data_IF_409421629753
#
_entry.id   IF_409421629753
#
_cell.length_a   1.000
_cell.length_b   1.000
_cell.length_c   1.000
_cell.angle_alpha   90.00
_cell.angle_beta   90.00
_cell.angle_gamma   90.00
#
_symmetry.space_group_name_H-M   'P 1'
#
loop_
_entity.id
_entity.type
_entity.pdbx_description
1 polymer ?
#
# COMPACT_ATOMS: atom_id res chain seq x y z
N UNK A 1 -5.00 -11.55 -10.40
CA UNK A 1 -3.67 -11.58 -10.57
C UNK A 1 -2.09 -11.79 -10.67
N UNK A 2 -2.32 -13.24 -10.58
CA UNK A 2 -1.20 -14.44 -11.23
C UNK A 2 -0.88 -14.77 -12.48
N UNK A 3 -2.20 -14.13 -12.90
CA UNK A 3 -1.74 -14.17 -14.15
C UNK A 3 -1.52 -12.87 -15.06
N UNK A 4 -1.15 -12.36 -14.59
CA UNK A 4 -1.02 -10.81 -15.41
C UNK A 4 0.55 -11.13 -15.45
N UNK A 5 0.63 -10.54 -17.03
CA UNK A 5 2.22 -10.31 -17.21
C UNK A 5 2.76 -8.62 -17.14
N UNK A 6 1.60 -8.18 -16.85
CA UNK A 6 2.08 -6.40 -16.53
C UNK A 6 3.25 -6.25 -15.93
N UNK A 7 4.19 -5.60 -16.49
CA UNK A 7 5.66 -4.67 -16.08
C UNK A 7 5.49 -4.14 -14.37
N UNK A 8 4.28 -3.57 -14.28
CA UNK A 8 4.12 -3.16 -13.14
C UNK A 8 2.91 -3.74 -12.35
N UNK A 9 2.29 -4.03 -11.36
CA UNK A 9 1.05 -4.40 -10.70
C UNK A 9 0.85 -3.28 -9.08
N UNK A 10 -0.39 -2.42 -9.48
CA UNK A 10 -0.36 -1.58 -8.55
C UNK A 10 -1.99 -1.33 -7.70
N UNK A 11 -2.20 -1.41 -6.63
CA UNK A 11 -3.22 -1.78 -5.88
C UNK A 11 -3.65 -0.41 -5.31
N UNK A 12 -4.87 -0.01 -5.19
CA UNK A 12 -5.49 0.94 -5.04
C UNK A 12 -6.63 0.78 -3.88
N UNK A 13 -6.33 1.61 -2.45
CA UNK A 13 -7.44 1.69 -1.76
C UNK A 13 -7.41 2.89 -1.20
N UNK A 14 -8.75 3.12 0.12
CA UNK A 14 -9.09 4.56 0.08
C UNK A 14 -8.11 4.43 1.90
N UNK A 15 -8.13 3.77 3.02
CA UNK A 15 -7.46 3.23 4.17
C UNK A 15 -6.06 2.79 3.95
N UNK A 16 -4.98 3.29 4.80
CA UNK A 16 -3.78 3.11 4.84
C UNK A 16 -3.19 2.07 4.76
N UNK A 17 -2.58 1.25 4.70
CA UNK A 17 -1.37 0.45 5.22
C UNK A 17 -0.25 0.20 5.93
N UNK A 18 0.03 0.71 5.15
CA UNK A 18 1.96 1.78 6.16
C UNK A 18 0.94 3.18 5.86
N UNK A 19 1.38 4.01 7.13
CA UNK A 19 1.35 5.52 7.25
C UNK A 19 1.78 6.31 8.65
N UNK A 20 2.77 7.26 8.55
CA UNK A 20 3.03 7.97 9.73
C UNK A 20 2.39 9.12 10.16
N UNK A 21 1.36 9.40 9.78
CA UNK A 21 0.37 10.31 10.27
C UNK A 21 -0.48 9.82 11.04
N UNK A 22 -1.90 11.04 11.46
CA UNK A 22 -2.75 10.51 12.34
C UNK A 22 -3.31 9.14 12.42
N UNK A 23 -3.87 8.34 11.35
CA UNK A 23 -4.49 7.11 11.46
C UNK A 23 -3.37 6.21 11.41
N UNK A 24 -2.38 6.73 11.21
CA UNK A 24 -1.08 5.24 10.88
C UNK A 24 -1.51 3.98 10.26
N UNK A 25 -1.10 2.83 10.34
CA UNK A 25 -1.51 1.55 10.29
C UNK A 25 -2.91 1.06 10.33
N UNK A 26 -3.37 0.59 8.86
CA UNK A 26 -4.83 0.03 9.52
C UNK A 26 -4.40 -1.50 10.05
N UNK A 27 -4.58 -2.15 10.51
CA UNK A 27 -4.38 -3.35 11.50
C UNK A 27 -5.03 -4.74 10.55
N UNK A 28 -6.41 -4.32 9.96
CA UNK A 28 -7.07 -4.99 8.75
C UNK A 28 -6.68 -5.28 8.12
N UNK A 29 -5.61 -4.17 7.50
CA UNK A 29 -5.01 -4.32 6.22
C UNK A 29 -3.81 -5.12 6.34
N UNK A 30 -3.44 -4.39 7.47
CA UNK A 30 -1.71 -5.95 7.45
C UNK A 30 -2.02 -6.98 7.56
N UNK A 31 -2.93 -7.67 8.14
CA UNK A 31 -3.04 -9.22 8.52
C UNK A 31 -3.93 -9.70 7.19
N UNK A 32 -4.97 -9.03 6.74
CA UNK A 32 -5.60 -9.65 5.90
C UNK A 32 -5.46 -9.26 4.32
N UNK A 33 -5.09 -7.99 4.15
CA UNK A 33 -4.69 -7.58 2.38
C UNK A 33 -3.07 -7.53 2.06
N UNK A 34 -1.87 -7.32 3.15
CA UNK A 34 -0.81 -7.19 2.88
C UNK A 34 0.00 -8.65 2.77
N UNK A 35 -0.41 -9.31 3.03
CA UNK A 35 0.40 -10.95 2.89
C UNK A 35 -0.46 -11.26 1.02
N UNK A 36 -1.45 -11.02 0.87
CA UNK A 36 -2.69 -11.30 -0.21
C UNK A 36 -2.02 -10.51 -1.49
N UNK A 37 -1.25 -9.13 -0.75
CA UNK A 37 -0.50 -7.89 -2.12
C UNK A 37 1.11 -8.64 -1.94
N UNK A 38 1.51 -9.03 -1.08
CA UNK A 38 2.70 -10.03 -1.25
C UNK A 38 3.53 -11.02 -2.10
N UNK A 39 2.49 -11.82 -1.72
CA UNK A 39 2.06 -12.76 -2.52
C UNK A 39 2.02 -12.92 -4.27
N UNK A 40 1.45 -11.40 -4.07
CA UNK A 40 0.59 -11.47 -5.95
C UNK A 40 2.13 -10.75 -6.77
N UNK A 41 3.28 -10.33 -5.75
CA UNK A 41 4.02 -9.32 -6.43
C UNK A 41 3.46 -7.97 -6.87
N UNK A 42 2.93 -7.24 -6.09
CA UNK A 42 2.40 -5.69 -6.07
C UNK A 42 3.78 -5.19 -5.85
N UNK A 43 3.74 -3.67 -6.94
CA UNK A 43 4.61 -3.21 -6.45
C UNK A 43 4.56 -2.12 -5.94
N UNK A 44 3.10 -1.64 -5.91
CA UNK A 44 2.86 -0.01 -5.15
C UNK A 44 1.39 0.01 -5.11
N UNK A 45 1.47 -0.26 -3.90
CA UNK A 45 -0.39 0.61 -3.04
C UNK A 45 -0.42 1.98 -2.83
N UNK A 46 -1.16 2.47 -3.25
CA UNK A 46 -1.63 4.08 -3.76
C UNK A 46 -2.82 3.98 -2.46
N UNK A 47 -3.22 5.15 -1.67
CA UNK A 47 -4.04 5.39 -0.90
C UNK A 47 -4.58 7.08 -0.68
N UNK A 48 -5.10 7.53 -0.06
CA UNK A 48 -5.20 8.80 0.67
C UNK A 48 -5.82 8.46 1.92
N UNK A 49 -6.65 8.93 2.72
CA UNK A 49 -7.32 8.63 4.08
C UNK A 49 -6.15 9.85 5.27
N UNK A 50 -5.17 9.50 5.06
CA UNK A 50 -4.25 10.93 6.01
C UNK A 50 -4.41 11.81 4.66
N UNK A 51 -4.38 13.07 5.56
CA UNK A 51 -4.39 14.57 4.57
C UNK A 51 -3.17 15.13 4.43
N UNK A 52 -2.24 14.24 3.92
CA UNK A 52 -1.27 14.59 3.75
C UNK A 52 0.10 14.03 2.58
N UNK A 53 0.68 13.76 2.08
CA UNK A 53 1.38 12.98 0.99
C UNK A 53 2.60 12.15 1.81
N UNK A 54 2.75 10.94 1.23
CA UNK A 54 3.35 10.19 2.02
C UNK A 54 4.09 9.24 1.33
N UNK A 55 5.54 8.62 0.93
CA UNK A 55 6.42 7.95 0.47
C UNK A 55 7.08 6.89 1.52
N UNK A 56 6.39 5.85 1.61
CA UNK A 56 7.17 4.57 2.85
C UNK A 56 7.97 3.47 1.93
N UNK A 57 8.97 3.11 2.00
CA UNK A 57 9.35 1.60 1.57
C UNK A 57 9.62 0.62 3.30
N UNK A 58 9.45 -0.79 2.88
CA UNK A 58 9.84 -1.70 4.05
C UNK A 58 11.26 -2.21 3.96
N UNK A 59 11.86 -2.63 4.50
CA UNK A 59 13.39 -3.63 4.90
C UNK A 59 12.86 -4.80 4.03
N UNK A 60 11.75 -5.20 4.43
CA UNK A 60 11.22 -6.78 4.28
C UNK A 60 10.54 -6.78 3.08
N UNK A 61 10.40 -5.81 2.24
CA UNK A 61 9.19 -6.13 1.24
C UNK A 61 9.73 -4.76 0.36
N UNK A 62 9.69 -5.18 -0.93
CA UNK A 62 9.65 -4.34 -2.29
C UNK A 62 8.74 -3.32 -2.30
N UNK A 63 7.51 -3.51 -2.38
CA UNK A 63 6.12 -3.26 -1.96
C UNK A 63 6.48 -1.31 -1.98
N UNK A 64 6.44 -0.63 -2.48
CA UNK A 64 6.20 1.00 -1.81
C UNK A 64 4.47 1.14 -1.83
N UNK A 65 4.85 2.35 -0.90
CA UNK A 65 3.37 2.75 0.10
C UNK A 65 3.63 3.93 -0.37
N UNK A 66 2.29 4.61 -1.48
CA UNK A 66 2.04 5.99 -1.24
C UNK A 66 0.72 6.45 -0.88
N UNK A 67 0.63 7.88 0.34
CA UNK A 67 -0.36 8.45 0.74
C UNK A 67 -0.52 9.76 -0.29
N UNK A 68 -1.43 10.02 -1.14
CA UNK A 68 -2.03 11.19 -1.85
C UNK A 68 -3.10 11.43 -1.40
N UNK A 69 -3.37 12.05 0.08
CA UNK A 69 -4.91 12.77 0.68
C UNK A 69 -4.78 14.52 0.91
N UNK A 70 -3.69 15.30 0.40
CA UNK A 70 -3.63 16.43 0.39
C UNK A 70 -4.58 16.86 -0.63
N UNK A 71 -5.82 16.53 -1.06
CA UNK A 71 -6.26 17.11 -2.01
C UNK A 71 -7.72 18.06 -1.69
#
# INVERSE_FOLDING_TARGET
>A
MKKSTAKWKIAIGHHTIRSVSDHGDTKELLQLLLPVLKVNGIDFYINGHDHCLEHISSRDSPIQYFTSGGG
#
